data_IF_387828333932
#
_entry.id   IF_387828333932
#
_cell.length_a   1.000
_cell.length_b   1.000
_cell.length_c   1.000
_cell.angle_alpha   90.00
_cell.angle_beta   90.00
_cell.angle_gamma   90.00
#
_symmetry.space_group_name_H-M   'P 1'
#
loop_
_entity.id
_entity.type
_entity.pdbx_description
1 polymer ?
#
# COMPACT_ATOMS: atom_id res chain seq x y z
N UNK A 1 -13.88 12.24 8.38
CA UNK A 1 -14.06 10.95 7.43
C UNK A 1 -15.18 10.17 6.73
N UNK A 2 -16.50 10.61 7.40
CA UNK A 2 -17.75 10.29 6.42
C UNK A 2 -18.07 10.73 5.07
N UNK A 3 -17.29 12.29 4.85
CA UNK A 3 -17.95 12.95 3.78
C UNK A 3 -16.84 12.23 2.53
N UNK A 4 -15.68 12.05 2.71
CA UNK A 4 -14.46 11.28 1.52
C UNK A 4 -14.85 10.07 1.25
N UNK A 5 -15.79 8.93 1.73
CA UNK A 5 -15.99 7.42 1.22
C UNK A 5 -17.46 7.25 1.39
N UNK A 6 -18.66 7.60 0.41
CA UNK A 6 -19.75 7.48 0.66
C UNK A 6 -20.37 6.25 0.42
N UNK A 7 -19.22 5.42 -0.34
CA UNK A 7 -19.85 3.80 -0.61
C UNK A 7 -19.74 2.79 0.46
N UNK A 8 -20.88 2.32 0.96
CA UNK A 8 -20.24 0.87 1.26
C UNK A 8 -19.08 -0.02 0.92
N UNK A 9 -17.92 -0.46 1.89
CA UNK A 9 -17.12 -0.81 1.27
C UNK A 9 -17.54 -1.66 0.49
N UNK A 10 -17.18 -2.29 -0.66
CA UNK A 10 -17.31 -3.42 -1.44
C UNK A 10 -16.96 -4.86 -0.44
N UNK A 11 -17.20 -5.71 -0.55
CA UNK A 11 -16.58 -7.02 -0.06
C UNK A 11 -15.60 -7.53 -0.91
N UNK A 12 -14.68 -7.00 -0.59
CA UNK A 12 -13.06 -7.30 -1.05
C UNK A 12 -12.65 -8.01 0.29
N UNK A 13 -11.77 -8.98 0.00
CA UNK A 13 -11.24 -9.74 0.76
C UNK A 13 -10.16 -8.84 1.60
N UNK A 14 -9.91 -9.37 3.03
CA UNK A 14 -9.09 -8.60 3.45
C UNK A 14 -7.67 -9.30 3.27
N UNK A 15 -6.98 -10.39 3.32
CA UNK A 15 -6.00 -11.03 2.34
C UNK A 15 -6.35 -11.33 1.38
N UNK A 16 -5.80 -11.52 0.00
CA UNK A 16 -5.57 -12.31 -0.98
C UNK A 16 -4.29 -13.13 -1.44
N UNK A 17 -4.13 -14.72 -1.37
CA UNK A 17 -3.20 -15.71 -1.40
C UNK A 17 -3.49 -16.61 -2.26
N UNK A 18 -2.47 -17.16 -2.51
CA UNK A 18 -2.83 -18.16 -3.57
C UNK A 18 -3.46 -19.42 -2.83
N UNK A 19 -2.62 -19.89 -1.64
CA UNK A 19 -3.52 -20.30 -0.65
C UNK A 19 -3.64 -19.97 0.83
N UNK A 20 -4.96 -20.30 1.52
CA UNK A 20 -5.53 -19.67 2.47
C UNK A 20 -4.66 -20.22 3.51
N UNK A 21 -4.48 -21.34 3.79
CA UNK A 21 -3.62 -22.44 4.89
C UNK A 21 -2.60 -21.51 5.20
N UNK A 22 -1.92 -20.59 4.21
CA UNK A 22 -0.50 -20.15 4.05
C UNK A 22 -0.72 -18.98 5.32
N UNK A 23 -1.66 -18.17 5.37
CA UNK A 23 -2.20 -17.31 6.04
C UNK A 23 -1.99 -17.94 7.95
N UNK A 24 -0.89 -17.76 8.56
CA UNK A 24 -1.10 -18.23 9.77
C UNK A 24 -1.46 -16.93 10.90
N UNK A 25 -2.16 -17.10 11.98
CA UNK A 25 -2.78 -16.38 12.75
C UNK A 25 -2.19 -16.64 14.12
N UNK A 26 -1.38 -16.20 15.07
CA UNK A 26 -1.23 -16.09 16.07
C UNK A 26 -1.24 -15.33 17.33
N UNK A 27 -2.13 -15.44 18.38
CA UNK A 27 -2.13 -14.60 19.08
C UNK A 27 -3.59 -13.64 19.15
N UNK A 28 -3.75 -12.46 19.31
CA UNK A 28 -5.07 -11.74 19.39
C UNK A 28 -4.77 -11.24 17.92
N UNK A 29 -4.36 -11.56 16.78
CA UNK A 29 -4.39 -11.21 15.77
C UNK A 29 -5.76 -11.21 14.53
N UNK A 30 -5.70 -9.67 14.19
CA UNK A 30 -7.58 -9.87 13.37
C UNK A 30 -7.11 -9.26 12.25
N UNK A 31 -8.00 -9.79 11.25
CA UNK A 31 -8.22 -9.80 9.72
C UNK A 31 -9.52 -9.39 9.69
N UNK A 32 -10.14 -8.22 8.73
CA UNK A 32 -10.92 -7.51 8.56
C UNK A 32 -11.31 -7.56 6.77
N UNK A 33 -12.53 -8.12 6.31
CA UNK A 33 -12.86 -8.02 4.93
C UNK A 33 -13.53 -9.36 4.66
N UNK A 34 -14.37 -9.27 3.72
CA UNK A 34 -15.66 -10.37 3.73
C UNK A 34 -15.05 -10.93 2.10
N UNK A 35 -14.14 -12.34 1.66
CA UNK A 35 -14.24 -13.03 3.07
C UNK A 35 -12.65 -12.38 3.65
N UNK A 36 -12.49 -12.72 5.02
CA UNK A 36 -10.89 -12.57 5.67
C UNK A 36 -10.04 -12.58 4.80
N UNK A 37 -9.92 -14.01 4.16
CA UNK A 37 -8.57 -14.71 3.62
C UNK A 37 -9.74 -15.33 2.10
N UNK A 38 -9.19 -14.54 0.95
CA UNK A 38 -9.52 -15.20 -0.29
C UNK A 38 -8.19 -15.58 -0.77
N UNK A 39 -8.61 -17.29 -1.68
CA UNK A 39 -7.77 -17.67 -2.28
C UNK A 39 -8.00 -16.53 -4.34
N UNK A 40 -6.91 -16.67 -4.25
CA UNK A 40 -6.78 -15.58 -5.64
C UNK A 40 -7.47 -17.24 -6.61
N UNK A 41 -8.57 -16.87 -7.87
CA UNK A 41 -9.06 -17.45 -8.79
C UNK A 41 -8.94 -16.50 -10.19
N UNK A 42 -8.13 -16.57 -10.78
CA UNK A 42 -6.69 -17.63 -10.97
C UNK A 42 -5.82 -17.49 -9.69
N UNK A 43 -4.99 -18.48 -9.63
CA UNK A 43 -4.36 -18.46 -8.81
C UNK A 43 -3.01 -16.77 -9.49
N UNK A 44 -2.70 -16.01 -8.32
CA UNK A 44 -1.44 -15.31 -8.23
C UNK A 44 -0.45 -15.42 -8.69
N UNK A 45 0.06 -15.06 -9.93
CA UNK A 45 1.18 -15.62 -11.06
C UNK A 45 2.49 -14.14 -10.56
N UNK A 46 3.48 -14.19 -11.11
CA UNK A 46 4.37 -13.20 -10.80
C UNK A 46 4.08 -12.10 -11.81
N UNK A 47 2.91 -12.08 -13.19
CA UNK A 47 2.33 -10.91 -13.33
C UNK A 47 1.59 -9.92 -12.46
N UNK A 48 0.55 -11.12 -11.70
CA UNK A 48 -0.07 -9.95 -10.53
C UNK A 48 0.67 -9.25 -9.88
N UNK A 49 2.04 -9.49 -9.47
CA UNK A 49 3.09 -8.13 -8.62
C UNK A 49 3.62 -7.50 -9.67
N UNK A 50 4.08 -8.07 -10.84
CA UNK A 50 4.39 -7.03 -11.71
C UNK A 50 4.24 -5.99 -12.83
N UNK A 51 2.57 -6.62 -12.68
CA UNK A 51 1.63 -5.78 -13.84
C UNK A 51 0.29 -5.67 -12.58
N UNK A 52 0.18 -4.24 -12.76
CA UNK A 52 -1.12 -3.63 -12.43
C UNK A 52 -2.30 -2.66 -13.03
N UNK A 53 -2.44 -3.76 -14.21
CA UNK A 53 -3.26 -3.00 -15.59
C UNK A 53 -2.36 -2.85 -16.55
N UNK A 54 -2.09 -1.11 -16.36
CA UNK A 54 -1.50 -0.56 -17.31
C UNK A 54 0.35 -0.12 -16.68
N UNK A 55 0.32 -0.61 -15.43
CA UNK A 55 1.45 0.01 -14.87
C UNK A 55 2.06 -1.21 -14.40
N UNK A 56 3.60 -1.70 -14.94
CA UNK A 56 4.51 -2.67 -14.08
C UNK A 56 5.09 -2.19 -13.25
N UNK A 57 5.54 -2.95 -12.18
CA UNK A 57 6.49 -3.20 -10.96
C UNK A 57 7.74 -1.73 -11.10
N UNK A 58 8.46 -1.70 -11.99
CA UNK A 58 9.17 -1.15 -12.73
C UNK A 58 8.63 0.98 -12.74
N UNK A 59 7.29 0.85 -13.26
CA UNK A 59 6.68 1.80 -13.63
C UNK A 59 6.35 2.70 -12.01
N UNK A 60 6.02 1.79 -11.26
CA UNK A 60 5.86 1.84 -9.99
C UNK A 60 6.89 2.44 -8.91
N UNK A 61 7.96 1.87 -9.71
CA UNK A 61 9.21 2.16 -8.69
C UNK A 61 9.85 3.30 -9.39
N UNK A 62 9.69 3.50 -10.59
CA UNK A 62 10.09 4.82 -11.45
C UNK A 62 9.20 6.26 -10.71
N UNK A 63 8.07 5.60 -10.59
CA UNK A 63 7.38 6.55 -9.88
C UNK A 63 7.72 6.94 -8.27
N UNK A 64 8.08 6.23 -7.69
CA UNK A 64 7.97 6.53 -6.24
C UNK A 64 8.61 7.91 -5.97
N UNK A 65 7.88 8.39 -4.94
CA UNK A 65 7.82 10.37 -4.36
C UNK A 65 9.10 10.01 -3.49
N UNK A 66 9.39 8.57 -2.60
CA UNK A 66 10.39 8.43 -1.79
C UNK A 66 11.04 6.86 -1.88
N UNK A 67 12.36 6.77 -2.08
CA UNK A 67 13.51 5.71 -2.12
C UNK A 67 14.18 5.77 -1.16
N UNK A 68 14.03 4.03 -0.69
CA UNK A 68 14.91 3.78 1.05
C UNK A 68 15.36 2.77 0.12
N UNK A 69 17.03 2.69 0.89
CA UNK A 69 17.47 1.32 0.86
C UNK A 69 17.00 0.46 1.83
N UNK A 70 17.14 -0.76 1.57
CA UNK A 70 16.88 -1.94 2.56
C UNK A 70 17.55 -1.99 4.05
N UNK A 71 17.09 -1.77 5.09
CA UNK A 71 17.84 -1.27 6.69
C UNK A 71 16.31 -1.70 7.37
N UNK A 72 16.92 -0.99 8.36
CA UNK A 72 15.52 -0.76 9.46
C UNK A 72 15.56 0.59 9.14
N UNK A 73 14.13 1.04 9.34
CA UNK A 73 13.21 2.13 9.03
C UNK A 73 12.31 2.29 10.53
N UNK A 74 12.84 3.74 11.14
CA UNK A 74 12.58 3.88 12.53
C UNK A 74 12.10 5.42 12.12
N UNK A 75 10.86 6.07 12.91
CA UNK A 75 10.51 7.07 13.29
C UNK A 75 9.98 7.96 12.12
N UNK A 76 9.28 7.32 11.53
CA UNK A 76 8.45 7.82 10.48
C UNK A 76 7.01 8.35 10.78
N UNK A 77 7.29 9.80 10.63
CA UNK A 77 6.21 10.51 11.80
C UNK A 77 5.90 12.29 10.48
N UNK A 78 5.13 12.29 11.10
CA UNK A 78 4.51 13.60 9.95
C UNK A 78 5.70 14.56 9.77
N UNK A 79 5.99 15.32 8.85
CA UNK A 79 7.08 16.61 9.32
C UNK A 79 6.28 18.02 8.12
N UNK A 80 6.48 18.75 9.06
CA UNK A 80 6.31 20.11 8.66
C UNK A 80 6.22 21.22 8.90
N UNK A 81 6.56 22.62 8.02
CA UNK A 81 7.42 23.56 8.14
C UNK A 81 6.50 24.49 9.69
N UNK A 82 7.46 25.34 10.22
CA UNK A 82 6.35 26.21 11.71
C UNK A 82 5.42 26.71 11.07
N UNK A 83 4.89 26.84 9.48
CA UNK A 83 3.54 27.07 8.77
C UNK A 83 2.77 26.29 8.72
N UNK A 84 2.70 25.09 9.04
CA UNK A 84 2.05 24.29 8.76
C UNK A 84 1.96 23.62 7.33
N UNK A 85 3.06 24.08 6.73
CA UNK A 85 2.93 23.53 5.36
C UNK A 85 4.27 22.03 5.13
N UNK A 86 3.11 20.53 4.69
CA UNK A 86 3.57 19.64 4.74
C UNK A 86 5.39 19.41 3.91
N UNK A 87 6.07 19.09 4.42
CA UNK A 87 7.63 18.32 3.67
C UNK A 87 7.42 17.37 2.81
N UNK A 88 7.95 17.26 1.89
CA UNK A 88 7.28 15.93 1.17
C UNK A 88 8.63 15.96 0.12
N UNK A 89 8.76 14.43 -0.55
CA UNK A 89 9.36 13.58 -1.32
C UNK A 89 10.98 13.39 -0.60
N UNK A 90 11.93 12.94 -1.37
CA UNK A 90 13.10 12.11 -1.70
C UNK A 90 13.93 13.11 0.20
N UNK A 91 13.96 14.57 0.17
CA UNK A 91 14.64 15.21 1.12
C UNK A 91 14.11 15.03 2.28
N UNK A 92 12.83 14.40 2.41
CA UNK A 92 11.81 14.48 3.75
C UNK A 92 11.65 12.78 3.66
N UNK A 93 12.42 11.97 3.56
CA UNK A 93 12.61 10.28 3.82
C UNK A 93 11.61 9.55 4.42
N UNK A 94 11.68 10.83 5.82
CA UNK A 94 10.80 9.50 6.77
C UNK A 94 9.55 10.11 6.92
N UNK A 95 8.84 11.29 6.32
CA UNK A 95 7.64 11.68 6.14
C UNK A 95 6.79 10.73 5.62
N UNK A 96 6.15 10.44 6.19
CA UNK A 96 5.02 9.54 5.35
C UNK A 96 3.66 9.61 5.46
N UNK A 97 3.30 11.03 5.85
CA UNK A 97 1.69 11.33 6.21
C UNK A 97 1.52 11.22 7.36
N UNK A 98 0.32 12.09 7.59
CA UNK A 98 -0.50 11.69 8.69
C UNK A 98 -1.99 11.25 8.90
N UNK A 99 -2.20 9.91 8.82
CA UNK A 99 -2.99 9.75 8.70
C UNK A 99 -3.64 9.63 10.37
N UNK A 100 -3.22 9.54 11.54
CA UNK A 100 -3.79 10.31 12.69
C UNK A 100 -4.52 11.16 12.90
N UNK A 101 -4.09 12.49 12.14
CA UNK A 101 -4.84 13.63 12.08
C UNK A 101 -5.12 14.31 10.49
N UNK A 102 -5.94 13.46 9.58
CA UNK A 102 -6.29 14.06 7.71
C UNK A 102 -6.54 16.12 8.11
N UNK A 103 -6.75 16.62 9.27
CA UNK A 103 -7.06 17.77 8.81
C UNK A 103 -6.03 18.93 9.24
N UNK A 104 -5.18 17.90 9.85
CA UNK A 104 -3.58 18.54 9.86
C UNK A 104 -2.32 18.85 8.93
N UNK A 105 -0.90 19.16 9.02
CA UNK A 105 0.08 18.75 7.63
C UNK A 105 0.01 17.42 7.40
N UNK A 106 0.15 17.46 6.62
CA UNK A 106 0.33 15.94 5.63
C UNK A 106 -0.55 15.20 5.70
N UNK A 107 -1.74 15.41 6.42
CA UNK A 107 -3.20 14.52 6.40
C UNK A 107 -3.35 13.93 4.85
N UNK A 108 -3.08 15.11 4.00
CA UNK A 108 -3.57 14.06 2.12
C UNK A 108 -2.25 14.15 1.78
N UNK A 109 -1.26 13.60 2.29
CA UNK A 109 0.10 13.56 1.79
C UNK A 109 0.16 11.89 1.62
N UNK A 110 0.06 11.32 0.76
CA UNK A 110 -0.01 9.98 0.08
C UNK A 110 1.37 9.69 -0.33
N UNK A 111 2.27 9.47 0.18
CA UNK A 111 3.53 9.21 -1.37
C UNK A 111 3.09 7.36 -1.43
N UNK A 112 4.22 7.38 -2.72
CA UNK A 112 4.46 6.18 -3.38
C UNK A 112 5.82 6.11 -2.55
N UNK A 113 6.07 5.46 -1.51
CA UNK A 113 7.47 4.76 -0.72
C UNK A 113 7.93 3.07 -1.39
N UNK A 114 9.33 3.46 -2.29
CA UNK A 114 9.89 2.26 -2.53
C UNK A 114 10.95 1.95 -1.56
N UNK A 115 11.19 0.90 -1.09
CA UNK A 115 12.56 0.13 -0.55
C UNK A 115 13.43 -1.16 -1.44
N UNK A 116 14.23 -0.49 -1.74
CA UNK A 116 15.16 -1.07 -2.31
C UNK A 116 16.34 -2.59 -1.58
N UNK A 117 15.08 -3.69 -1.33
CA UNK A 117 15.67 -4.33 0.03
C UNK A 117 14.61 -5.17 0.46
N UNK A 118 15.74 -5.52 1.71
CA UNK A 118 14.33 -6.00 3.00
C UNK A 118 14.15 -4.69 3.84
N UNK A 119 12.51 -4.56 4.32
CA UNK A 119 12.41 -3.51 5.24
C UNK A 119 11.81 -4.08 6.17
N UNK A 120 12.49 -3.25 7.20
CA UNK A 120 12.06 -3.75 8.52
C UNK A 120 12.02 -2.17 9.68
N UNK A 121 10.64 -2.15 9.45
CA UNK A 121 10.01 -1.01 10.10
C UNK A 121 9.69 -1.03 11.73
N UNK A 122 10.14 -0.38 12.33
CA UNK A 122 10.24 -1.01 13.35
C UNK A 122 10.35 0.67 14.72
N UNK A 123 9.68 1.08 15.88
CA UNK A 123 9.57 1.88 16.52
C UNK A 123 8.51 2.52 16.66
N UNK A 124 7.21 2.54 16.51
CA UNK A 124 5.51 2.87 16.63
C UNK A 124 5.59 4.11 16.29
N UNK A 125 6.30 4.37 14.68
CA UNK A 125 6.12 5.18 13.91
C UNK A 125 4.48 5.09 13.18
N UNK A 126 4.27 5.97 12.02
CA UNK A 126 2.75 5.99 11.09
C UNK A 126 3.51 6.24 9.85
N UNK A 127 2.49 5.98 8.91
CA UNK A 127 2.55 6.19 7.62
C UNK A 127 1.33 6.11 6.91
N UNK A 128 1.21 6.59 5.30
CA UNK A 128 0.26 6.36 4.46
C UNK A 128 0.72 6.34 3.18
N UNK A 129 -0.60 6.16 2.14
CA UNK A 129 0.26 6.14 1.07
C UNK A 129 0.24 4.76 0.29
N UNK A 130 1.06 4.27 -0.44
CA UNK A 130 1.69 3.32 -1.21
C UNK A 130 2.95 2.25 -1.10
N UNK A 131 3.17 1.50 -0.27
CA UNK A 131 4.55 0.99 0.27
C UNK A 131 4.85 -0.09 -0.51
N UNK A 132 5.63 0.05 -1.21
CA UNK A 132 6.49 -0.90 -2.19
C UNK A 132 7.84 -1.66 -1.39
N UNK A 133 7.69 -2.55 -1.50
CA UNK A 133 9.09 -3.41 -0.89
C UNK A 133 9.36 -4.45 -1.50
N UNK A 134 10.88 -4.48 -2.14
CA UNK A 134 11.72 -5.55 -3.03
C UNK A 134 11.39 -6.53 -2.46
N UNK A 135 12.41 -6.88 -1.47
CA UNK A 135 12.47 -7.88 -0.80
C UNK A 135 11.77 -8.48 0.19
N UNK A 136 11.54 -8.87 1.10
CA UNK A 136 11.10 -8.88 2.78
C UNK A 136 10.47 -7.82 3.32
N UNK A 137 9.41 -7.49 3.89
CA UNK A 137 8.97 -6.37 4.67
C UNK A 137 8.28 -7.59 6.42
N UNK A 138 9.11 -6.63 7.72
CA UNK A 138 8.66 -7.17 8.91
C UNK A 138 8.34 -6.17 9.89
N UNK A 139 6.86 -6.07 10.11
CA UNK A 139 6.19 -4.93 11.14
C UNK A 139 6.81 -4.98 12.90
N UNK A 140 6.84 -3.84 13.39
CA UNK A 140 7.24 -4.26 14.68
C UNK A 140 7.05 -3.13 15.48
N UNK A 141 6.95 -3.26 16.49
CA UNK A 141 6.30 -2.15 17.58
C UNK A 141 5.60 -0.76 17.32
N UNK A 142 4.10 -1.27 17.29
CA UNK A 142 3.12 -0.92 16.92
C UNK A 142 2.92 -0.03 15.68
N UNK A 143 3.45 -0.07 15.10
CA UNK A 143 3.68 0.57 13.85
C UNK A 143 1.97 0.86 12.56
N UNK A 144 1.63 1.74 12.49
CA UNK A 144 0.25 2.27 11.88
C UNK A 144 0.16 2.45 10.52
N UNK A 145 -0.08 1.73 9.54
CA UNK A 145 0.11 2.34 8.48
C UNK A 145 -1.55 2.46 7.45
N UNK A 146 -1.41 3.12 6.77
CA UNK A 146 -2.91 3.65 5.90
C UNK A 146 -2.74 3.56 4.96
N UNK A 147 -3.26 2.46 3.77
CA UNK A 147 -3.08 2.65 2.20
C UNK A 147 -2.46 1.25 1.57
N UNK A 148 -1.78 1.29 0.45
CA UNK A 148 -1.74 -0.04 -0.37
C UNK A 148 -0.19 -0.85 0.27
N UNK A 149 0.19 -2.04 0.54
CA UNK A 149 1.44 -2.59 0.48
C UNK A 149 1.62 -3.61 -0.22
N UNK A 150 2.83 -3.45 -1.06
CA UNK A 150 3.07 -4.68 -2.17
C UNK A 150 4.41 -4.90 -1.44
N UNK A 151 4.93 -6.34 -1.95
CA UNK A 151 5.74 -7.18 -0.97
C UNK A 151 6.03 -8.04 -2.15
N UNK A 152 7.21 -7.93 -2.58
CA UNK A 152 7.71 -8.82 -3.64
C UNK A 152 8.36 -10.52 -2.96
N UNK A 153 8.77 -9.95 -2.00
CA UNK A 153 8.94 -11.31 -0.88
C UNK A 153 8.43 -11.49 0.49
N UNK A 154 8.57 -12.04 1.74
CA UNK A 154 7.89 -12.28 2.67
C UNK A 154 7.01 -11.21 3.58
N UNK A 155 5.80 -10.83 3.85
CA UNK A 155 5.23 -10.05 4.79
C UNK A 155 5.46 -10.63 6.16
N UNK A 156 5.88 -9.93 6.93
CA UNK A 156 5.75 -10.43 8.69
C UNK A 156 5.64 -9.73 9.50
N UNK A 157 4.83 -9.65 10.67
CA UNK A 157 4.31 -8.98 11.65
C UNK A 157 4.66 -9.25 12.76
N UNK A 158 5.71 -8.94 14.14
CA UNK A 158 6.04 -9.01 15.37
C UNK A 158 5.41 -8.21 16.00
N UNK A 159 5.59 -8.57 17.45
CA UNK A 159 5.14 -8.13 18.94
C UNK A 159 3.26 -7.03 18.27
N UNK A 160 2.99 -6.93 19.73
CA UNK A 160 1.35 -6.17 19.77
C UNK A 160 1.15 -5.16 19.10
N UNK A 161 0.12 -4.70 18.84
CA UNK A 161 -0.09 -3.65 17.94
C UNK A 161 0.54 -2.35 17.20
N UNK A 162 0.67 -3.57 15.94
CA UNK A 162 0.86 -3.33 14.41
C UNK A 162 -0.60 -2.98 13.88
N UNK A 163 -0.57 -2.07 13.30
CA UNK A 163 -2.06 -2.03 12.19
C UNK A 163 -2.05 -1.47 10.71
N UNK A 164 -2.21 -2.51 9.93
CA UNK A 164 -2.38 -2.08 8.51
C UNK A 164 -3.94 -1.61 8.29
N UNK A 165 -4.42 -0.66 7.87
CA UNK A 165 -5.55 0.17 6.99
C UNK A 165 -5.84 0.04 5.89
N UNK A 166 -5.98 -1.38 4.62
CA UNK A 166 -5.98 -0.44 3.24
C UNK A 166 -5.90 -1.73 2.64
N UNK A 167 -5.02 -2.39 1.56
CA UNK A 167 -5.04 -3.73 1.36
C UNK A 167 -3.61 -4.21 1.20
N UNK A 168 -2.72 -5.47 1.65
CA UNK A 168 -1.53 -5.67 1.53
C UNK A 168 -1.67 -6.74 0.42
N UNK A 169 -0.09 -6.65 -0.51
CA UNK A 169 -0.36 -7.91 -1.45
C UNK A 169 1.36 -8.18 -1.38
N UNK A 170 1.42 -9.62 -1.32
CA UNK A 170 2.89 -10.08 -0.97
C UNK A 170 2.93 -11.72 -1.41
N UNK A 171 4.01 -11.11 -2.36
CA UNK A 171 4.60 -12.92 -3.25
C UNK A 171 5.17 -13.61 -2.95
N UNK A 172 5.18 -14.85 -2.58
CA UNK A 172 6.00 -15.96 -1.76
C UNK A 172 6.25 -16.62 -2.92
N UNK A 173 7.47 -16.62 -3.22
CA UNK A 173 8.35 -17.83 -4.38
C UNK A 173 8.08 -19.31 -3.41
N UNK A 174 8.38 -19.45 -2.21
CA UNK A 174 8.38 -20.95 -1.50
C UNK A 174 7.08 -20.43 0.06
N UNK A 175 6.32 -20.97 -0.68
CA UNK A 175 4.90 -21.06 0.71
C UNK A 175 5.16 -21.81 2.00
N UNK A 176 5.62 -21.09 2.36
CA UNK A 176 6.06 -20.84 4.21
C UNK A 176 5.92 -19.70 5.05
N UNK A 177 4.54 -19.90 5.57
CA UNK A 177 3.85 -19.25 6.33
C UNK A 177 3.88 -17.47 6.29
N UNK A 178 2.77 -16.69 5.66
CA UNK A 178 2.59 -15.44 6.12
C UNK A 178 2.44 -15.31 7.74
N UNK A 179 2.96 -14.81 8.48
CA UNK A 179 2.70 -15.20 9.77
C UNK A 179 2.11 -13.80 10.66
N UNK A 180 1.20 -13.52 10.70
CA UNK A 180 0.26 -12.42 11.85
C UNK A 180 0.64 -12.57 13.14
N UNK A 181 2.03 -12.15 13.90
CA UNK A 181 1.95 -12.35 15.16
C UNK A 181 1.60 -10.96 16.16
N UNK A 182 0.95 -11.88 17.70
CA UNK A 182 0.62 -10.42 18.81
C UNK A 182 -0.18 -9.58 18.23
N UNK A 183 -1.58 -9.50 18.08
CA UNK A 183 -3.00 -8.21 18.23
C UNK A 183 -2.88 -7.82 17.33
N UNK A 184 -1.57 -7.89 15.99
CA UNK A 184 -1.93 -7.33 14.92
C UNK A 184 -2.98 -7.56 14.15
N UNK A 185 -3.27 -6.17 13.53
CA UNK A 185 -4.50 -5.89 13.17
C UNK A 185 -4.22 -5.44 11.63
N UNK A 186 -4.76 -6.54 10.20
CA UNK A 186 -4.84 -5.86 8.88
C UNK A 186 -6.25 -5.81 8.46
N UNK A 187 -6.93 -4.42 8.09
CA UNK A 187 -8.20 -4.36 8.19
C UNK A 187 -7.93 -3.88 6.30
N UNK A 188 -8.79 -4.72 5.67
CA UNK A 188 -8.96 -4.17 4.34
C UNK A 188 -9.98 -2.28 4.87
N UNK A 189 -9.50 -1.70 3.84
CA UNK A 189 -10.11 -0.24 3.76
C UNK A 189 -10.00 0.00 2.47
N UNK A 190 -10.95 -0.13 1.90
CA UNK A 190 -11.17 0.53 0.31
C UNK A 190 -11.30 1.84 -0.05
N UNK A 191 -11.49 2.96 1.15
CA UNK A 191 -11.54 3.70 1.60
C UNK A 191 -9.93 4.08 1.78
N UNK A 192 -9.03 3.79 2.50
CA UNK A 192 -7.88 4.09 2.27
C UNK A 192 -7.08 3.62 1.35
N UNK A 193 -7.29 2.54 0.26
CA UNK A 193 -6.61 2.27 -0.69
C UNK A 193 -7.13 3.16 -1.94
N UNK A 194 -8.41 3.44 -1.78
CA UNK A 194 -9.11 4.80 -2.95
C UNK A 194 -8.31 6.33 -2.65
N UNK A 195 -7.91 6.42 -1.68
CA UNK A 195 -7.39 7.61 -0.91
C UNK A 195 -5.83 7.34 -1.60
N UNK A 196 -4.91 6.46 -1.08
CA UNK A 196 -3.77 5.87 -1.49
C UNK A 196 -3.58 6.29 -3.05
N UNK A 197 -4.48 5.81 -4.00
CA UNK A 197 -4.45 6.21 -5.22
C UNK A 197 -4.65 7.30 -6.07
N UNK A 198 -5.68 7.76 -5.35
CA UNK A 198 -6.56 8.99 -5.56
C UNK A 198 -5.61 10.53 -4.92
N UNK A 199 -4.75 10.29 -3.90
CA UNK A 199 -3.77 11.49 -3.19
C UNK A 199 -2.43 11.20 -4.07
N UNK A 200 -2.14 10.48 -4.12
CA UNK A 200 -0.38 9.98 -5.10
C UNK A 200 -0.79 10.87 -6.31
N UNK A 201 0.35 11.74 -6.00
CA UNK A 201 0.72 12.72 -7.69
C UNK A 201 1.23 11.93 -8.72
N UNK A 202 1.53 11.05 -8.28
CA UNK A 202 2.15 10.18 -9.21
C UNK A 202 1.54 9.16 -10.17
N UNK A 203 0.65 8.75 -9.60
CA UNK A 203 -0.57 7.66 -9.62
C UNK A 203 -1.94 8.73 -10.70
N UNK A 204 -2.36 9.58 -9.90
CA UNK A 204 -3.15 10.72 -10.67
C UNK A 204 -2.96 11.45 -11.81
N UNK A 205 -1.45 11.49 -11.95
CA UNK A 205 -0.75 12.73 -13.07
C UNK A 205 -1.24 11.61 -14.75
N UNK A 206 -1.90 12.79 -15.97
CA UNK A 206 -2.72 12.08 -17.38
C UNK A 206 -1.29 11.79 -17.63
N UNK A 207 -0.95 10.64 -17.98
CA UNK A 207 -0.02 9.89 -18.67
C UNK A 207 -0.27 10.14 -19.94
N UNK A 208 0.57 10.93 -21.10
CA UNK A 208 0.74 10.62 -22.37
C UNK A 208 0.74 9.17 -23.04
N UNK A 209 -0.46 8.57 -23.92
CA UNK A 209 0.06 7.53 -24.37
C UNK A 209 1.19 7.41 -25.07
N UNK A 210 1.73 6.30 -24.51
CA UNK A 210 2.86 6.29 -25.76
C UNK A 210 3.02 5.91 -27.54
N UNK A 211 1.51 5.77 -27.86
CA UNK A 211 0.81 5.31 -28.65
C UNK A 211 -0.14 6.45 -29.30
N UNK A 212 0.07 6.90 -30.62
CA UNK A 212 -0.40 7.84 -31.31
C UNK A 212 -1.51 6.88 -31.78
N UNK A 213 -3.29 6.63 -31.32
CA UNK A 213 -4.16 6.20 -31.82
C UNK A 213 -5.03 6.92 -32.23
N UNK A 214 -5.12 6.41 -34.06
CA UNK A 214 -5.90 7.85 -34.59
C UNK A 214 -7.39 6.57 -34.27
N UNK A 215 -8.27 7.79 -34.63
CA UNK A 215 -9.34 7.47 -34.24
C UNK A 215 -10.04 7.96 -35.61
N UNK A 216 -10.31 6.98 -36.61
CA UNK A 216 -11.51 7.21 -37.39
C UNK A 216 -12.90 7.91 -37.59
N UNK A 217 -13.02 9.41 -37.50
CA UNK A 217 -14.41 9.58 -37.60
C UNK A 217 -15.18 9.31 -38.63
N UNK A 218 -14.95 8.45 -39.30
CA UNK A 218 -15.48 8.13 -40.98
C UNK A 218 -17.36 7.88 -40.51
N UNK A 219 -17.70 7.58 -39.41
CA UNK A 219 -19.15 6.91 -39.71
C UNK A 219 -19.92 7.96 -38.68
N UNK A 220 -19.46 8.91 -38.32
CA UNK A 220 -20.92 9.85 -38.10
C UNK A 220 -21.60 11.17 -38.78
N UNK A 221 -21.67 10.57 -39.88
CA UNK A 221 -22.53 11.75 -40.54
C UNK A 221 -23.61 10.45 -41.56
N UNK A 222 -24.19 9.77 -41.25
CA UNK A 222 -25.16 8.65 -42.25
C UNK A 222 -26.37 8.94 -41.28
N UNK A 223 -27.28 10.44 -41.98
CA UNK A 223 -28.44 10.13 -41.40
C UNK A 223 -29.19 11.07 -42.51
#
# INVERSE_FOLDING_TARGET
WGPVCPDPLENKPGILTNDKNDVKYAGSGNVSGDPKVAEADPPLDDAYFNDFGDLKWDDLVAMADIRLPGGNINQTEPDSTAGGVCLTGQAHKLNWGNPLNPDAACGDYFPLIYVDGNARIQSGGVGQGVLLVKDNLDLRGDFEFHGIIIVQGNFETQGSGNRVFGAVMASNAAFDLQKLVGGSVVEYSGCASTRAVLLNRGLTRVRPIDRRSWVDLSSVVGG
#
